data_IF_194367375968
#
_entry.id   IF_194367375968
#
_cell.length_a   1.000
_cell.length_b   1.000
_cell.length_c   1.000
_cell.angle_alpha   90.00
_cell.angle_beta   90.00
_cell.angle_gamma   90.00
#
_symmetry.space_group_name_H-M   'P 1'
#
loop_
_entity.id
_entity.type
_entity.pdbx_description
1 polymer ?
#
# COMPACT_ATOMS: atom_id res chain seq x y z
N UNK A 1 -15.78 12.88 1.43
CA UNK A 1 -16.56 11.96 2.48
C UNK A 1 -16.76 12.88 3.59
N UNK A 2 -17.89 12.32 3.80
CA UNK A 2 -18.38 13.25 5.51
C UNK A 2 -16.93 12.16 6.55
N UNK A 3 -16.52 13.05 7.63
CA UNK A 3 -15.57 12.76 8.31
C UNK A 3 -15.64 11.16 9.18
N UNK A 4 -17.67 10.96 9.54
CA UNK A 4 -17.57 9.94 10.36
C UNK A 4 -18.09 8.88 9.32
N UNK A 5 -18.16 8.48 7.67
CA UNK A 5 -18.48 8.02 7.02
C UNK A 5 -17.25 7.37 6.52
N UNK A 6 -15.77 8.07 6.57
CA UNK A 6 -14.59 7.47 6.31
C UNK A 6 -13.97 6.62 7.54
N UNK A 7 -14.04 7.34 8.82
CA UNK A 7 -14.01 6.53 10.40
C UNK A 7 -15.09 5.27 9.89
N UNK A 8 -15.89 4.93 9.44
CA UNK A 8 -16.78 3.99 9.36
C UNK A 8 -16.28 3.38 8.42
N UNK A 9 -15.83 3.42 7.34
CA UNK A 9 -15.01 2.82 6.15
C UNK A 9 -14.08 2.18 6.85
N UNK A 10 -12.63 2.75 7.77
CA UNK A 10 -11.90 2.68 7.69
C UNK A 10 -11.64 1.36 8.74
N UNK A 11 -12.77 1.75 9.40
CA UNK A 11 -12.76 0.32 10.80
C UNK A 11 -13.47 -1.06 10.01
N UNK A 12 -13.96 -0.59 8.83
CA UNK A 12 -14.91 -1.81 8.24
C UNK A 12 -13.62 -2.66 7.89
N UNK A 13 -13.05 -1.53 7.36
CA UNK A 13 -11.02 -2.06 6.69
C UNK A 13 -10.12 -2.90 7.63
N UNK A 14 -10.43 -2.12 8.51
CA UNK A 14 -9.64 -2.68 9.67
C UNK A 14 -9.81 -4.09 10.19
N UNK A 15 -11.09 -4.54 10.37
CA UNK A 15 -11.71 -5.54 10.67
C UNK A 15 -11.81 -6.47 9.74
N UNK A 16 -11.76 -6.11 8.24
CA UNK A 16 -11.60 -6.95 6.80
C UNK A 16 -9.69 -7.44 7.20
N UNK A 17 -9.03 -6.44 7.55
CA UNK A 17 -7.54 -6.79 7.20
C UNK A 17 -7.18 -7.46 8.25
N UNK A 18 -7.83 -7.77 9.50
CA UNK A 18 -7.77 -8.30 10.74
C UNK A 18 -7.66 -9.84 10.57
N UNK A 19 -9.33 -9.96 9.72
CA UNK A 19 -10.03 -11.51 9.24
C UNK A 19 -9.07 -11.82 8.32
N UNK A 20 -8.63 -11.40 7.14
CA UNK A 20 -7.72 -11.87 6.23
C UNK A 20 -6.76 -11.87 6.85
N UNK A 21 -5.96 -11.45 7.09
CA UNK A 21 -4.40 -11.53 8.08
C UNK A 21 -4.69 -13.26 9.41
N UNK A 22 -6.18 -12.97 10.03
CA UNK A 22 -6.21 -14.56 10.53
C UNK A 22 -6.25 -15.63 9.74
N UNK A 23 -7.32 -15.44 8.60
CA UNK A 23 -7.68 -16.66 8.19
C UNK A 23 -6.51 -16.98 6.66
N UNK A 24 -5.37 -15.81 6.69
CA UNK A 24 -4.56 -16.26 5.60
C UNK A 24 -3.62 -17.54 6.04
N UNK A 25 -3.35 -17.81 7.44
CA UNK A 25 -2.72 -19.08 8.27
C UNK A 25 -3.57 -20.34 7.62
N UNK A 26 -5.12 -19.96 7.40
CA UNK A 26 -5.88 -21.43 7.12
C UNK A 26 -5.90 -21.64 5.82
N UNK A 27 -5.38 -20.84 4.65
CA UNK A 27 -5.53 -21.03 3.07
C UNK A 27 -4.04 -20.88 2.62
N UNK A 28 -3.22 -22.00 2.77
CA UNK A 28 -1.79 -22.39 2.27
C UNK A 28 -1.84 -22.57 0.48
N UNK A 29 -1.83 -21.64 -0.26
CA UNK A 29 -1.20 -22.45 -1.38
C UNK A 29 -2.18 -21.99 -2.46
N UNK A 30 -2.74 -20.26 -2.69
CA UNK A 30 -3.65 -20.27 -4.17
C UNK A 30 -2.52 -19.68 -5.09
N UNK A 31 -1.31 -19.10 -4.59
CA UNK A 31 -0.67 -19.00 -6.05
C UNK A 31 0.69 -18.97 -5.70
N UNK A 32 2.10 -19.15 -6.46
CA UNK A 32 3.37 -19.67 -6.37
C UNK A 32 4.48 -18.44 -5.87
N UNK A 33 3.75 -16.90 -6.35
CA UNK A 33 4.43 -16.01 -5.29
C UNK A 33 3.28 -15.00 -6.27
N UNK A 34 3.40 -13.80 -5.19
CA UNK A 34 2.37 -12.51 -5.63
C UNK A 34 2.38 -12.04 -6.51
N UNK A 35 3.82 -11.96 -7.02
CA UNK A 35 3.91 -11.23 -8.37
C UNK A 35 3.30 -12.05 -9.65
N UNK A 36 3.05 -13.71 -9.71
CA UNK A 36 2.40 -14.57 -10.86
C UNK A 36 1.15 -14.48 -10.68
N UNK A 37 0.15 -13.73 -9.90
CA UNK A 37 -1.07 -13.46 -9.63
C UNK A 37 -1.70 -12.61 -10.43
N UNK A 38 -2.47 -12.07 -11.24
CA UNK A 38 -3.47 -13.32 -11.73
C UNK A 38 -3.31 -14.39 -12.94
N UNK A 39 -1.83 -14.19 -13.97
CA UNK A 39 -1.45 -14.53 -14.26
C UNK A 39 -1.38 -15.76 -14.60
N UNK A 40 -0.84 -16.44 -13.09
CA UNK A 40 -0.28 -17.80 -12.96
C UNK A 40 -1.78 -18.60 -13.49
N UNK A 41 -3.00 -18.03 -12.73
CA UNK A 41 -4.78 -18.21 -12.36
C UNK A 41 -5.40 -18.43 -13.92
N UNK A 42 -4.69 -17.07 -14.50
CA UNK A 42 -5.34 -17.14 -15.69
C UNK A 42 -4.93 -18.67 -16.90
N UNK A 43 -3.59 -18.68 -16.67
CA UNK A 43 -2.80 -19.72 -17.60
C UNK A 43 -3.30 -21.26 -16.91
N UNK A 44 -3.52 -21.30 -15.61
CA UNK A 44 -3.79 -22.75 -15.34
C UNK A 44 -5.08 -23.00 -15.86
N UNK A 45 -6.21 -22.28 -15.59
CA UNK A 45 -7.88 -22.29 -16.31
C UNK A 45 -7.40 -22.84 -18.15
N UNK A 46 -7.07 -21.39 -18.47
CA UNK A 46 -6.81 -21.65 -19.94
C UNK A 46 -6.00 -23.27 -20.52
N UNK A 47 -4.83 -23.63 -19.83
CA UNK A 47 -4.39 -24.88 -19.73
C UNK A 47 -5.33 -26.03 -19.62
N UNK A 48 -6.29 -26.18 -18.52
CA UNK A 48 -7.69 -27.06 -18.01
C UNK A 48 -8.24 -26.97 -19.46
N UNK A 49 -8.92 -26.29 -19.88
CA UNK A 49 -9.68 -25.88 -20.95
C UNK A 49 -9.21 -25.69 -22.11
N UNK A 50 -8.00 -25.53 -22.59
CA UNK A 50 -7.15 -26.34 -23.71
C UNK A 50 -7.43 -28.23 -24.32
N UNK A 51 -6.81 -28.40 -22.56
CA UNK A 51 -6.79 -30.03 -22.55
C UNK A 51 -8.49 -30.68 -22.51
N UNK A 52 -9.52 -29.70 -22.25
CA UNK A 52 -10.20 -30.77 -22.53
C UNK A 52 -11.18 -31.23 -23.70
N UNK A 53 -10.29 -30.99 -25.23
CA UNK A 53 -10.72 -31.77 -26.15
C UNK A 53 -10.70 -30.16 -27.03
N UNK A 54 -11.38 -30.61 -28.46
CA UNK A 54 -10.94 -29.77 -29.66
C UNK A 54 -12.35 -28.57 -29.38
N UNK A 55 -13.07 -28.43 -29.00
CA UNK A 55 -13.80 -26.99 -28.51
C UNK A 55 -13.20 -26.33 -27.63
N UNK A 56 -12.67 -26.73 -26.37
CA UNK A 56 -11.85 -26.27 -25.40
C UNK A 56 -10.56 -25.88 -25.67
N UNK A 57 -10.22 -26.55 -26.56
CA UNK A 57 -8.62 -25.84 -27.09
C UNK A 57 -9.14 -24.41 -28.34
N UNK A 58 -10.41 -24.69 -28.96
CA UNK A 58 -10.75 -23.39 -29.78
C UNK A 58 -10.41 -22.12 -28.58
N UNK A 59 -11.28 -22.74 -27.55
CA UNK A 59 -11.97 -21.68 -26.78
C UNK A 59 -10.76 -20.85 -26.24
N UNK A 60 -10.11 -22.08 -25.91
CA UNK A 60 -8.61 -21.16 -24.77
C UNK A 60 -7.91 -20.73 -25.23
N UNK A 61 -7.34 -20.66 -26.87
CA UNK A 61 -7.09 -20.01 -27.94
C UNK A 61 -7.72 -18.48 -28.21
N UNK A 62 -8.95 -19.03 -28.09
CA UNK A 62 -9.84 -17.45 -28.10
C UNK A 62 -9.49 -16.42 -27.06
N UNK A 63 -9.85 -17.07 -25.71
CA UNK A 63 -9.54 -16.44 -24.91
C UNK A 63 -8.34 -15.60 -24.35
N UNK A 64 -7.34 -16.70 -24.37
CA UNK A 64 -5.69 -15.68 -24.32
C UNK A 64 -5.98 -14.75 -25.30
N UNK A 65 -6.17 -14.63 -26.87
CA UNK A 65 -5.95 -13.99 -27.65
C UNK A 65 -6.30 -12.60 -27.18
N UNK A 66 -7.93 -12.49 -26.77
CA UNK A 66 -8.64 -11.31 -26.20
C UNK A 66 -7.97 -10.90 -25.04
N UNK A 67 -7.61 -11.97 -24.01
CA UNK A 67 -6.78 -11.18 -22.79
C UNK A 67 -5.55 -10.51 -23.31
N UNK A 68 -4.73 -10.68 -24.40
CA UNK A 68 -3.84 -10.62 -24.46
C UNK A 68 -3.48 -9.31 -25.51
N UNK A 69 -4.60 -9.18 -25.86
CA UNK A 69 -5.51 -7.96 -26.60
C UNK A 69 -5.94 -6.96 -26.17
N UNK A 70 -6.34 -7.02 -25.09
CA UNK A 70 -7.37 -5.93 -24.10
C UNK A 70 -6.69 -4.68 -23.72
N UNK A 71 -5.21 -4.32 -23.41
CA UNK A 71 -4.68 -3.41 -23.94
C UNK A 71 -4.74 -2.56 -24.85
N UNK A 72 -4.19 -3.07 -25.81
CA UNK A 72 -4.41 -2.66 -27.08
C UNK A 72 -5.78 -2.04 -27.61
N UNK A 73 -6.83 -3.25 -27.36
CA UNK A 73 -8.00 -2.55 -27.81
C UNK A 73 -8.68 -1.62 -26.96
N UNK A 74 -8.20 -0.94 -25.60
CA UNK A 74 -8.44 0.24 -24.64
C UNK A 74 -7.83 1.70 -25.88
N UNK A 75 -6.75 1.29 -26.51
CA UNK A 75 -6.38 2.56 -27.49
C UNK A 75 -7.78 3.23 -28.07
N UNK A 76 -8.50 2.72 -29.02
CA UNK A 76 -9.15 3.59 -29.79
C UNK A 76 -10.64 4.09 -28.66
N UNK A 77 -10.45 3.20 -27.75
CA UNK A 77 -11.61 4.22 -26.58
C UNK A 77 -10.83 5.50 -26.40
N UNK A 78 -9.73 5.01 -25.56
CA UNK A 78 -8.64 6.62 -25.06
C UNK A 78 -8.68 7.44 -25.97
N UNK A 79 -8.53 7.43 -27.15
CA UNK A 79 -8.37 8.52 -28.58
C UNK A 79 -9.87 9.28 -28.86
N UNK A 80 -10.84 8.71 -28.15
CA UNK A 80 -12.30 8.83 -28.51
C UNK A 80 -12.72 10.02 -27.55
N UNK A 81 -11.99 9.79 -26.08
CA UNK A 81 -11.61 11.22 -24.61
C UNK A 81 -10.90 11.57 -25.16
N UNK A 82 -9.68 11.54 -25.91
CA UNK A 82 -8.35 12.26 -25.17
C UNK A 82 -7.10 11.85 -26.46
N UNK A 83 -6.45 13.24 -26.49
CA UNK A 83 -5.26 12.59 -27.68
C UNK A 83 -4.66 11.99 -26.99
N UNK A 84 -4.03 10.93 -27.52
CA UNK A 84 -2.84 9.90 -27.36
C UNK A 84 -1.44 10.88 -26.81
N UNK A 85 -1.36 10.08 -25.80
CA UNK A 85 0.38 10.77 -25.55
C UNK A 85 1.26 9.11 -25.69
N UNK A 86 2.92 9.59 -25.34
CA UNK A 86 3.61 8.59 -25.44
C UNK A 86 3.36 7.20 -24.68
N UNK A 87 3.27 7.99 -23.29
CA UNK A 87 2.73 6.86 -22.26
C UNK A 87 1.73 5.82 -23.17
N UNK A 88 0.71 6.11 -23.88
CA UNK A 88 -0.19 4.98 -24.11
C UNK A 88 0.16 4.09 -24.57
N UNK A 89 2.03 4.44 -25.48
CA UNK A 89 2.36 3.33 -26.14
C UNK A 89 3.13 2.42 -25.40
N UNK A 90 2.70 2.19 -24.11
CA UNK A 90 3.13 1.14 -23.22
C UNK A 90 1.77 -0.21 -22.96
N UNK A 91 0.68 0.05 -23.77
CA UNK A 91 -0.48 -0.65 -24.13
C UNK A 91 -0.26 -1.66 -24.98
N UNK A 92 0.18 -1.30 -26.33
CA UNK A 92 1.07 -2.02 -27.41
C UNK A 92 1.68 -3.39 -26.94
N UNK A 93 2.98 -2.45 -25.83
CA UNK A 93 4.27 -3.19 -25.30
C UNK A 93 3.15 -4.10 -24.18
N UNK A 94 2.13 -3.66 -23.55
CA UNK A 94 1.98 -4.74 -22.42
C UNK A 94 1.06 -5.71 -22.65
N UNK A 95 0.26 -5.81 -24.40
CA UNK A 95 -0.09 -6.91 -25.02
C UNK A 95 0.74 -8.15 -25.84
N UNK A 96 1.96 -7.21 -25.96
CA UNK A 96 2.67 -8.17 -26.46
C UNK A 96 3.55 -9.03 -25.34
N UNK A 97 3.73 -8.10 -24.18
CA UNK A 97 4.03 -8.96 -23.36
C UNK A 97 3.16 -10.16 -22.14
N UNK A 98 2.53 -9.60 -22.89
CA UNK A 98 1.05 -10.93 -22.21
C UNK A 98 1.46 -11.74 -23.01
N UNK A 99 1.11 -11.50 -24.33
CA UNK A 99 1.16 -13.30 -25.25
C UNK A 99 2.26 -14.02 -24.61
N UNK A 100 3.32 -13.23 -24.17
CA UNK A 100 5.07 -14.13 -23.80
C UNK A 100 4.23 -14.42 -23.00
N UNK A 101 3.94 -13.78 -21.56
CA UNK A 101 4.27 -14.34 -20.15
C UNK A 101 3.13 -15.31 -20.04
N UNK A 102 1.38 -15.24 -20.20
CA UNK A 102 0.42 -16.05 -20.23
C UNK A 102 1.20 -17.52 -20.85
N UNK A 103 1.70 -17.34 -22.06
CA UNK A 103 2.30 -18.28 -23.30
C UNK A 103 2.86 -19.46 -22.43
N UNK A 104 4.07 -18.72 -21.74
CA UNK A 104 4.81 -19.55 -20.77
C UNK A 104 4.26 -20.11 -19.76
N UNK A 105 3.59 -19.57 -18.87
CA UNK A 105 2.81 -20.04 -18.38
C UNK A 105 1.73 -20.88 -17.80
N UNK A 106 1.31 -21.38 -19.53
CA UNK A 106 0.61 -22.17 -20.03
C UNK A 106 1.21 -23.48 -20.36
N UNK A 107 2.19 -23.12 -21.13
CA UNK A 107 3.27 -24.22 -21.03
C UNK A 107 4.58 -24.27 -20.71
N UNK A 108 4.63 -24.59 -19.17
CA UNK A 108 6.30 -24.75 -19.05
C UNK A 108 7.20 -25.37 -18.96
N UNK A 109 6.58 -26.64 -20.31
CA UNK A 109 7.53 -27.56 -20.70
C UNK A 109 8.46 -26.72 -21.64
N UNK A 110 7.77 -25.61 -22.14
CA UNK A 110 9.25 -24.77 -22.88
C UNK A 110 10.29 -23.97 -22.10
N UNK A 111 9.91 -23.73 -20.97
CA UNK A 111 11.15 -23.25 -19.52
C UNK A 111 12.10 -24.02 -19.58
N UNK A 112 13.50 -23.90 -20.24
CA UNK A 112 14.33 -24.60 -20.29
C UNK A 112 15.54 -23.84 -19.38
N UNK A 113 15.42 -23.85 -17.85
CA UNK A 113 16.15 -22.90 -17.36
C UNK A 113 16.96 -23.80 -16.32
N UNK A 114 18.01 -23.52 -15.77
CA UNK A 114 18.35 -24.62 -14.15
C UNK A 114 17.17 -23.81 -12.77
N UNK A 115 16.59 -22.51 -12.70
CA UNK A 115 15.77 -21.99 -11.94
C UNK A 115 14.59 -22.60 -12.05
N UNK A 116 14.12 -22.50 -10.38
CA UNK A 116 13.16 -23.50 -10.34
C UNK A 116 12.12 -22.75 -10.77
N UNK A 117 10.49 -23.09 -11.21
CA UNK A 117 9.29 -22.98 -12.20
C UNK A 117 8.34 -22.00 -11.16
N UNK A 118 8.87 -22.21 -9.75
CA UNK A 118 8.23 -21.05 -9.30
C UNK A 118 9.35 -19.49 -9.11
N UNK A 119 10.33 -19.51 -9.14
CA UNK A 119 10.94 -18.36 -9.73
C UNK A 119 11.07 -17.59 -10.84
N UNK A 120 10.64 -18.71 -12.12
CA UNK A 120 10.66 -17.91 -13.53
C UNK A 120 8.53 -17.72 -13.21
N UNK A 121 7.81 -17.97 -12.89
CA UNK A 121 6.59 -17.81 -12.43
C UNK A 121 6.75 -16.06 -12.02
N UNK A 122 7.35 -16.06 -11.29
CA UNK A 122 7.20 -15.05 -10.36
C UNK A 122 8.30 -14.05 -11.31
N UNK A 123 9.18 -14.17 -12.17
CA UNK A 123 9.71 -13.56 -12.50
C UNK A 123 8.88 -12.81 -13.65
N UNK A 124 8.55 -13.73 -14.62
CA UNK A 124 7.22 -13.27 -15.84
C UNK A 124 6.22 -12.59 -14.96
N UNK A 125 5.65 -13.34 -13.94
CA UNK A 125 4.34 -12.10 -13.46
C UNK A 125 5.39 -10.79 -13.21
N UNK A 126 6.30 -10.63 -12.90
CA UNK A 126 7.06 -9.17 -12.58
C UNK A 126 7.41 -8.14 -13.83
N UNK A 127 7.55 -8.97 -15.07
CA UNK A 127 7.64 -8.43 -16.18
C UNK A 127 6.47 -8.22 -16.78
N UNK A 128 5.44 -8.47 -16.29
CA UNK A 128 3.75 -7.58 -16.68
C UNK A 128 3.32 -6.72 -15.87
N UNK A 129 3.96 -6.84 -14.65
CA UNK A 129 3.35 -5.99 -13.64
C UNK A 129 4.26 -4.77 -13.69
N UNK A 130 5.58 -5.08 -14.28
CA UNK A 130 6.54 -3.28 -14.98
C UNK A 130 5.66 -3.02 -15.50
N UNK A 131 5.54 -3.50 -16.69
CA UNK A 131 4.76 -2.32 -17.64
C UNK A 131 3.02 -1.71 -17.07
N UNK A 132 2.74 -2.71 -16.64
CA UNK A 132 1.50 -2.12 -15.94
C UNK A 132 1.95 -1.02 -14.78
N UNK A 133 3.01 -0.99 -14.21
CA UNK A 133 2.91 0.16 -13.01
C UNK A 133 3.37 1.44 -13.70
N UNK A 134 4.51 1.03 -14.96
CA UNK A 134 5.35 2.13 -15.41
C UNK A 134 3.93 2.48 -16.38
N UNK A 135 3.22 2.26 -16.88
CA UNK A 135 1.77 3.04 -17.54
C UNK A 135 1.10 3.86 -16.43
N UNK A 136 1.04 3.37 -15.52
CA UNK A 136 -0.07 4.41 -14.63
C UNK A 136 0.65 5.01 -13.89
N UNK A 137 2.39 4.94 -13.24
CA UNK A 137 3.38 5.85 -13.04
C UNK A 137 3.45 7.28 -14.28
N UNK A 138 3.73 6.96 -15.07
CA UNK A 138 3.65 7.81 -16.36
C UNK A 138 2.46 9.17 -16.12
N UNK A 139 1.48 8.16 -16.38
CA UNK A 139 0.31 8.87 -16.28
C UNK A 139 -0.57 9.27 -15.07
N UNK A 140 -0.03 9.19 -14.01
CA UNK A 140 -0.15 9.65 -12.82
C UNK A 140 0.78 10.99 -12.89
N UNK A 141 1.64 10.97 -13.03
CA UNK A 141 2.68 11.98 -13.15
C UNK A 141 2.37 13.10 -14.01
N UNK A 142 1.82 12.73 -15.35
CA UNK A 142 1.09 13.46 -16.10
C UNK A 142 -0.12 14.50 -15.53
N UNK A 143 -0.97 13.73 -15.18
CA UNK A 143 -2.45 14.26 -14.26
C UNK A 143 -1.79 15.38 -13.21
N UNK A 144 -0.68 15.60 -12.54
CA UNK A 144 -0.38 16.23 -11.59
C UNK A 144 0.66 17.35 -12.60
N UNK A 145 1.32 16.96 -13.56
CA UNK A 145 2.20 18.28 -14.04
C UNK A 145 0.70 19.23 -15.22
N UNK A 146 0.06 18.77 -15.30
CA UNK A 146 -1.17 19.35 -15.91
C UNK A 146 -2.50 19.52 -15.16
N UNK A 147 -2.69 19.60 -14.11
CA UNK A 147 -3.27 20.22 -12.85
C UNK A 147 -3.34 21.72 -13.09
N UNK A 148 -4.43 22.30 -12.81
CA UNK A 148 -4.50 23.34 -12.02
C UNK A 148 -4.79 23.46 -10.64
N UNK A 149 -4.60 24.52 -10.41
CA UNK A 149 -4.67 24.27 -8.71
C UNK A 149 -5.74 23.26 -7.70
N UNK A 150 -7.34 23.66 -8.46
CA UNK A 150 -8.18 22.91 -7.61
C UNK A 150 -8.16 21.66 -7.99
N UNK A 151 -7.36 21.21 -9.21
CA UNK A 151 -7.71 19.62 -9.23
C UNK A 151 -6.77 19.34 -8.49
N UNK A 152 -5.24 19.62 -8.35
CA UNK A 152 -4.27 19.42 -7.54
C UNK A 152 -4.84 19.13 -6.30
N UNK A 153 -5.44 20.21 -5.36
CA UNK A 153 -5.90 19.72 -4.33
C UNK A 153 -6.72 19.11 -4.07
N UNK A 154 -8.10 18.40 -5.68
CA UNK A 154 -8.50 17.51 -5.32
C UNK A 154 -7.77 16.09 -5.28
N UNK A 155 -6.66 15.84 -6.14
CA UNK A 155 -5.96 14.72 -6.09
C UNK A 155 -5.48 14.56 -4.93
N UNK A 156 -4.69 15.28 -4.37
CA UNK A 156 -4.08 15.45 -2.94
C UNK A 156 -5.19 14.97 -1.75
N UNK A 157 -6.28 15.10 -2.07
CA UNK A 157 -7.94 14.85 -0.90
C UNK A 157 -7.59 13.25 -1.34
N UNK A 158 -7.59 13.05 -1.97
CA UNK A 158 -7.64 11.47 -2.97
C UNK A 158 -6.70 10.72 -2.49
N UNK A 159 -5.38 11.32 -2.89
CA UNK A 159 -3.76 10.50 -2.26
C UNK A 159 -4.07 10.48 -0.65
N UNK A 160 -4.27 11.37 0.12
CA UNK A 160 -4.51 11.51 1.77
C UNK A 160 -5.84 10.23 1.84
N UNK A 161 -6.64 10.48 1.13
CA UNK A 161 -7.61 9.42 1.38
C UNK A 161 -6.95 7.87 1.09
N UNK A 162 -6.44 7.64 0.07
CA UNK A 162 -5.62 5.79 -0.29
C UNK A 162 -4.87 6.29 0.37
N UNK A 163 -3.68 7.08 1.15
CA UNK A 163 -3.12 6.60 2.19
C UNK A 163 -3.45 6.17 3.72
N UNK A 164 -4.85 7.03 3.79
CA UNK A 164 -5.51 6.65 5.32
C UNK A 164 -5.78 4.83 5.47
N UNK A 165 -6.31 4.64 4.38
CA UNK A 165 -6.38 2.97 3.60
C UNK A 165 -5.13 2.03 3.88
N UNK A 166 -4.33 2.93 3.35
CA UNK A 166 -2.79 2.46 3.12
C UNK A 166 -2.40 1.66 4.39
N UNK A 167 -2.07 2.85 5.54
CA UNK A 167 -1.69 2.69 7.18
C UNK A 167 -2.93 2.03 7.69
N UNK A 168 -3.84 2.48 7.36
CA UNK A 168 -5.37 0.98 7.94
C UNK A 168 -4.48 0.02 7.91
N UNK A 169 -4.58 -0.63 6.62
CA UNK A 169 -3.54 -1.73 6.09
C UNK A 169 -2.92 -2.41 6.44
N UNK A 170 -1.56 -1.42 6.78
CA UNK A 170 -0.15 -1.87 6.99
C UNK A 170 -0.35 -2.21 8.53
N UNK A 171 -1.11 -1.26 9.50
CA UNK A 171 -1.42 -1.19 10.85
C UNK A 171 -2.09 -2.62 11.10
N UNK A 172 -3.23 -3.14 10.25
CA UNK A 172 -4.36 -4.29 11.23
C UNK A 172 -4.00 -5.33 10.15
N UNK A 173 -3.12 -5.37 8.76
CA UNK A 173 -3.04 -6.49 8.13
C UNK A 173 -1.69 -6.90 8.25
N UNK A 174 -0.77 -5.93 8.11
CA UNK A 174 0.45 -6.27 7.98
C UNK A 174 1.32 -6.83 9.04
N UNK A 175 0.77 -5.33 9.81
CA UNK A 175 1.55 -5.95 11.59
C UNK A 175 1.36 -6.80 12.41
N UNK A 176 -0.56 -6.92 12.33
CA UNK A 176 -0.86 -8.21 12.65
C UNK A 176 -1.01 -9.42 12.06
N UNK A 177 -0.81 -9.28 10.56
CA UNK A 177 0.25 -11.19 10.73
C UNK A 177 1.46 -11.05 10.63
N UNK A 178 2.35 -10.42 11.23
CA UNK A 178 3.75 -10.40 11.57
C UNK A 178 3.57 -11.06 12.84
N UNK A 179 2.78 -10.24 13.70
CA UNK A 179 2.56 -11.18 15.05
C UNK A 179 1.87 -12.02 15.17
N UNK A 180 0.80 -12.72 14.42
CA UNK A 180 0.77 -14.33 13.93
C UNK A 180 1.36 -15.06 13.59
N UNK A 181 2.48 -14.75 12.91
CA UNK A 181 4.04 -15.44 12.09
C UNK A 181 4.58 -15.04 13.39
N UNK A 182 4.84 -14.47 14.06
CA UNK A 182 5.59 -14.19 15.44
C UNK A 182 5.32 -15.35 16.61
N UNK A 183 3.73 -15.22 16.67
CA UNK A 183 3.63 -16.53 17.93
C UNK A 183 3.58 -18.06 17.39
N UNK A 184 3.40 -17.90 15.65
CA UNK A 184 3.43 -19.06 15.27
C UNK A 184 5.29 -19.56 15.43
N UNK A 185 5.95 -18.84 14.90
CA UNK A 185 7.29 -19.56 15.06
C UNK A 185 7.87 -19.23 16.80
N UNK A 186 7.26 -18.80 17.79
CA UNK A 186 7.42 -18.96 19.21
C UNK A 186 7.25 -20.64 19.54
N UNK A 187 6.46 -20.94 18.79
CA UNK A 187 5.53 -22.25 19.33
C UNK A 187 6.13 -23.46 18.24
N UNK A 188 6.39 -22.99 17.28
CA UNK A 188 7.14 -24.31 17.01
C UNK A 188 8.64 -24.32 17.23
N UNK A 189 9.39 -23.30 17.22
CA UNK A 189 10.65 -22.86 18.03
C UNK A 189 11.06 -24.09 19.57
N UNK A 190 9.60 -24.10 20.35
CA UNK A 190 9.85 -24.49 21.71
C UNK A 190 9.08 -25.72 21.87
N UNK A 191 10.02 -26.46 21.71
CA UNK A 191 10.10 -28.04 21.93
C UNK A 191 9.64 -28.90 23.29
N UNK A 192 9.85 -27.90 24.49
CA UNK A 192 10.03 -28.01 26.18
C UNK A 192 8.52 -27.80 26.42
N UNK A 193 8.13 -27.50 27.68
CA UNK A 193 6.87 -27.37 28.46
C UNK A 193 6.37 -25.65 27.95
N UNK A 194 5.54 -25.32 27.64
CA UNK A 194 4.75 -24.09 27.17
C UNK A 194 4.83 -22.93 28.76
N UNK A 195 4.95 -23.47 29.99
CA UNK A 195 5.36 -23.15 31.38
C UNK A 195 6.62 -22.15 30.88
N UNK A 196 5.82 -20.80 30.85
CA UNK A 196 6.21 -19.24 31.08
C UNK A 196 6.60 -18.47 29.76
N UNK A 197 5.79 -19.65 28.89
CA UNK A 197 5.94 -18.45 27.28
C UNK A 197 5.20 -17.36 27.44
N UNK A 198 4.27 -17.23 28.39
CA UNK A 198 3.27 -16.05 28.47
C UNK A 198 3.83 -14.53 28.55
N UNK A 199 5.08 -14.94 29.23
CA UNK A 199 5.87 -13.41 29.30
C UNK A 199 6.00 -12.88 27.39
N UNK A 200 6.74 -14.06 26.60
CA UNK A 200 6.95 -13.81 25.52
C UNK A 200 5.90 -13.65 24.53
N UNK A 201 4.44 -13.88 24.80
CA UNK A 201 3.20 -13.56 24.65
C UNK A 201 3.01 -12.17 24.45
N UNK A 202 3.31 -11.63 25.35
CA UNK A 202 2.86 -10.55 25.98
C UNK A 202 3.68 -9.41 24.91
N UNK A 203 4.82 -9.76 25.26
CA UNK A 203 5.83 -9.06 24.18
C UNK A 203 5.54 -8.86 23.06
N UNK A 204 5.53 -10.02 22.34
CA UNK A 204 4.82 -9.83 21.13
C UNK A 204 3.58 -9.19 20.81
N UNK A 205 2.84 -9.02 21.84
CA UNK A 205 1.52 -7.92 21.75
C UNK A 205 2.01 -6.65 21.72
N UNK A 206 2.60 -6.44 22.56
CA UNK A 206 3.31 -4.88 22.93
C UNK A 206 4.06 -4.74 21.38
N UNK A 207 4.79 -5.89 20.80
CA UNK A 207 5.76 -5.30 19.99
C UNK A 207 4.53 -5.29 18.67
N UNK A 208 3.67 -5.81 18.54
CA UNK A 208 2.81 -5.48 17.47
C UNK A 208 2.05 -3.89 17.93
N UNK A 209 1.61 -3.62 18.97
CA UNK A 209 1.27 -2.15 19.33
C UNK A 209 1.89 -1.17 18.73
N UNK A 210 3.39 -1.48 19.67
CA UNK A 210 4.26 -0.31 19.23
C UNK A 210 4.93 -0.31 17.58
N UNK A 211 4.27 -1.12 16.49
CA UNK A 211 4.85 -1.30 15.29
C UNK A 211 3.27 -0.93 14.63
N UNK A 212 2.00 -1.21 15.06
CA UNK A 212 1.48 -0.43 14.38
C UNK A 212 0.57 1.02 14.73
N UNK A 213 1.40 1.65 16.07
CA UNK A 213 1.13 2.91 16.13
C UNK A 213 1.50 4.08 15.03
N UNK A 214 2.58 3.96 14.81
CA UNK A 214 2.99 5.11 13.79
C UNK A 214 1.83 5.00 12.42
N UNK A 215 1.71 4.08 12.25
CA UNK A 215 0.64 3.61 11.07
C UNK A 215 -0.88 4.76 11.31
N UNK A 216 -1.54 4.07 12.96
CA UNK A 216 -2.72 4.64 13.21
C UNK A 216 -2.54 6.43 13.91
N UNK A 217 -1.62 6.62 13.92
CA UNK A 217 -1.19 8.20 14.25
C UNK A 217 -1.03 8.87 12.80
N UNK A 218 -0.59 8.50 11.73
CA UNK A 218 -0.72 8.88 10.58
C UNK A 218 -1.96 8.71 9.88
N UNK A 219 -2.81 7.91 10.15
CA UNK A 219 -4.39 7.62 9.56
C UNK A 219 -5.11 8.94 10.31
N UNK A 220 -4.39 9.31 11.83
CA UNK A 220 -4.74 10.57 12.74
C UNK A 220 -4.53 11.91 11.91
N UNK A 221 -3.51 11.93 11.70
CA UNK A 221 -2.84 13.12 11.02
C UNK A 221 -3.34 13.15 9.68
N UNK A 222 -4.00 12.13 8.97
CA UNK A 222 -4.40 12.55 7.29
C UNK A 222 -6.17 13.32 7.39
N UNK A 223 -6.44 13.29 8.67
CA UNK A 223 -7.93 14.06 8.60
C UNK A 223 -7.57 14.94 9.10
N UNK A 224 -6.51 15.28 10.01
CA UNK A 224 -6.18 17.24 9.97
C UNK A 224 -5.47 17.85 8.34
N UNK A 225 -5.15 16.68 7.72
CA UNK A 225 -4.69 17.06 6.31
C UNK A 225 -5.74 17.51 5.26
N UNK A 226 -6.65 16.30 5.24
CA UNK A 226 -8.26 16.90 4.75
C UNK A 226 -8.39 18.27 5.24
N UNK A 227 -8.87 18.11 6.68
CA UNK A 227 -9.70 19.51 6.94
C UNK A 227 -8.98 20.63 6.45
N UNK A 228 -7.50 20.69 6.80
CA UNK A 228 -6.94 22.05 6.15
C UNK A 228 -6.90 22.06 3.83
N UNK A 229 -6.76 21.00 3.59
CA UNK A 229 -7.29 21.11 1.89
C UNK A 229 -8.25 21.40 1.53
N UNK A 230 -9.61 21.15 2.84
CA UNK A 230 -10.97 21.64 2.61
C UNK A 230 -10.87 23.58 2.69
N UNK A 231 -10.31 23.83 3.88
CA UNK A 231 -10.44 25.40 3.84
C UNK A 231 -9.87 26.27 3.09
N UNK A 232 -8.11 25.68 2.30
CA UNK A 232 -7.70 25.74 1.55
C UNK A 232 -8.20 26.00 0.25
N UNK A 233 -9.49 25.06 -0.17
CA UNK A 233 -10.52 25.32 -1.06
C UNK A 233 -11.62 26.42 -1.30
N UNK A 234 -11.74 26.76 -0.03
CA UNK A 234 -12.86 27.31 0.30
C UNK A 234 -12.37 29.07 0.69
N UNK A 235 -11.37 29.19 0.77
CA UNK A 235 -10.12 30.08 1.05
C UNK A 235 -9.29 30.40 1.95
N UNK A 236 -7.86 30.33 0.59
CA UNK A 236 -6.29 29.73 1.08
C UNK A 236 -6.28 30.85 1.57
N UNK A 237 -6.80 32.25 2.12
CA UNK A 237 -5.73 33.21 3.29
C UNK A 237 -7.29 33.54 4.06
N UNK A 238 -7.74 32.61 4.68
CA UNK A 238 -9.07 33.03 5.36
C UNK A 238 -7.70 32.57 7.17
N UNK A 239 -8.56 32.33 8.04
CA UNK A 239 -8.06 32.54 9.45
C UNK A 239 -8.17 30.72 9.35
N UNK A 240 -9.20 30.45 9.34
CA UNK A 240 -9.84 28.92 9.05
C UNK A 240 -8.79 27.61 8.69
N UNK A 241 -7.92 28.19 7.48
CA UNK A 241 -7.12 27.69 6.77
C UNK A 241 -5.72 27.54 8.02
N UNK A 242 -5.20 28.83 8.26
CA UNK A 242 -4.36 28.91 8.95
C UNK A 242 -4.70 28.09 10.31
N UNK A 243 -5.69 28.21 11.29
CA UNK A 243 -5.43 27.77 12.61
C UNK A 243 -5.98 25.95 11.88
N UNK A 244 -6.29 25.43 10.73
CA UNK A 244 -6.18 24.07 10.33
C UNK A 244 -5.19 23.71 9.73
N UNK A 245 -3.83 24.82 9.46
CA UNK A 245 -2.38 24.23 9.47
C UNK A 245 -1.77 24.05 10.45
N UNK A 246 -2.02 24.97 11.70
CA UNK A 246 -1.49 25.04 13.13
C UNK A 246 -1.75 23.78 13.44
N UNK A 247 -3.17 23.44 13.84
CA UNK A 247 -4.01 22.21 14.15
C UNK A 247 -3.37 20.84 13.43
N UNK A 248 -2.75 21.07 12.42
CA UNK A 248 -2.08 20.05 11.60
C UNK A 248 -0.57 19.62 11.86
N UNK A 249 0.09 20.71 11.80
CA UNK A 249 1.47 20.79 12.22
C UNK A 249 1.87 19.99 14.43
N UNK A 250 0.54 20.98 14.91
CA UNK A 250 0.65 19.81 16.17
C UNK A 250 0.46 18.84 16.34
N UNK A 251 -0.55 18.19 15.38
CA UNK A 251 -1.13 16.34 15.56
C UNK A 251 0.41 15.86 15.08
N UNK A 252 1.16 16.54 13.77
CA UNK A 252 2.10 15.74 13.41
C UNK A 252 3.71 15.97 14.56
N UNK A 253 3.92 16.76 15.30
CA UNK A 253 4.45 16.42 16.45
C UNK A 253 4.07 15.88 17.51
N UNK A 254 2.73 15.88 17.92
CA UNK A 254 2.38 15.23 18.47
C UNK A 254 2.72 13.76 18.82
N UNK A 255 2.38 13.35 16.97
CA UNK A 255 2.11 11.91 16.81
C UNK A 255 4.11 11.40 16.55
N UNK A 256 4.87 11.90 16.08
CA UNK A 256 6.12 12.09 16.25
C UNK A 256 6.88 11.66 17.47
N UNK A 257 6.49 12.27 18.41
CA UNK A 257 6.89 12.44 20.09
C UNK A 257 6.39 11.16 20.51
N UNK A 258 5.18 10.89 20.31
CA UNK A 258 4.61 9.81 20.95
C UNK A 258 5.16 8.30 20.13
N UNK A 259 5.37 8.41 19.14
CA UNK A 259 5.99 7.20 18.44
C UNK A 259 7.51 7.09 18.68
N UNK A 260 8.21 8.22 18.79
CA UNK A 260 9.28 7.85 19.56
C UNK A 260 9.51 7.40 21.01
N UNK A 261 8.88 7.69 22.21
CA UNK A 261 9.26 7.51 23.26
C UNK A 261 8.37 5.85 23.66
N UNK A 262 7.46 5.97 22.69
CA UNK A 262 6.76 4.47 22.76
C UNK A 262 7.70 3.13 22.15
N UNK A 263 8.39 3.90 21.28
CA UNK A 263 9.58 2.96 20.69
C UNK A 263 10.70 2.76 21.83
N UNK A 264 10.90 3.67 22.12
CA UNK A 264 12.01 3.80 23.49
C UNK A 264 11.67 2.85 24.39
N UNK A 265 10.35 3.65 25.16
CA UNK A 265 9.75 2.81 25.93
C UNK A 265 9.83 0.98 25.90
N UNK A 266 9.28 0.93 24.76
CA UNK A 266 8.90 -0.58 24.72
C UNK A 266 10.55 -1.25 24.63
N UNK A 267 12.03 -0.83 24.02
CA UNK A 267 12.94 -1.45 23.98
C UNK A 267 14.03 -1.22 25.25
N UNK A 268 13.50 -0.34 26.21
CA UNK A 268 13.64 -0.41 27.79
C UNK A 268 13.09 -1.63 28.65
N UNK A 269 11.74 -1.88 27.98
CA UNK A 269 11.29 -2.52 28.63
C UNK A 269 11.61 -4.26 28.74
N UNK A 270 12.03 -3.92 27.10
CA UNK A 270 12.58 -5.72 26.71
C UNK A 270 14.07 -6.06 27.44
N UNK A 271 14.85 -4.37 27.41
CA UNK A 271 16.17 -4.66 28.31
C UNK A 271 15.90 -5.07 29.39
N UNK A 272 14.75 -4.30 30.18
CA UNK A 272 14.89 -4.98 31.70
C UNK A 272 14.28 -6.38 31.78
N UNK A 273 13.38 -6.72 30.95
CA UNK A 273 12.92 -8.43 31.44
C UNK A 273 13.89 -8.90 30.04
N UNK A 274 15.19 -8.86 29.55
CA UNK A 274 15.57 -9.67 28.83
C UNK A 274 16.15 -11.26 29.08
N UNK A 275 16.24 -11.44 30.51
CA UNK A 275 16.44 -12.83 31.11
C UNK A 275 15.38 -13.99 30.88
N UNK A 276 14.04 -12.95 30.71
CA UNK A 276 12.58 -13.46 30.50
C UNK A 276 11.84 -13.75 29.54
N UNK A 277 12.98 -13.76 28.47
CA UNK A 277 12.51 -13.32 27.05
C UNK A 277 13.16 -14.38 26.16
N UNK A 278 12.61 -15.38 25.76
CA UNK A 278 12.75 -16.65 24.91
C UNK A 278 12.99 -15.93 23.41
N UNK A 279 11.91 -14.88 22.76
CA UNK A 279 12.35 -14.02 21.42
C UNK A 279 12.67 -12.65 21.97
N UNK A 280 14.08 -12.44 21.03
CA UNK A 280 14.60 -10.95 21.56
C UNK A 280 14.56 -10.63 19.58
N UNK A 281 13.35 -10.00 19.25
CA UNK A 281 13.52 -9.60 18.12
C UNK A 281 14.11 -8.30 18.11
N UNK A 282 15.66 -8.58 18.23
CA UNK A 282 16.85 -7.47 17.85
C UNK A 282 16.58 -6.60 16.90
N UNK A 283 15.34 -6.27 16.26
CA UNK A 283 15.17 -5.33 15.07
C UNK A 283 14.79 -4.02 15.50
N UNK A 284 15.08 -2.91 15.57
CA UNK A 284 15.02 -1.47 16.19
C UNK A 284 14.42 -1.03 14.70
N UNK A 285 13.05 -1.82 14.33
CA UNK A 285 12.52 -1.14 13.55
C UNK A 285 11.72 0.48 13.38
N UNK A 286 13.03 1.59 12.86
CA UNK A 286 12.44 2.61 13.36
C UNK A 286 11.67 2.88 12.48
N UNK A 287 9.87 3.47 12.57
CA UNK A 287 9.07 3.44 10.91
C UNK A 287 9.52 4.25 10.36
N UNK A 288 10.42 4.43 9.69
CA UNK A 288 11.28 5.44 8.66
C UNK A 288 9.85 5.94 7.49
N UNK A 289 8.77 5.29 6.81
CA UNK A 289 8.46 5.74 6.12
C UNK A 289 7.14 6.30 6.71
N UNK A 290 6.49 6.26 7.67
CA UNK A 290 5.58 7.09 8.70
C UNK A 290 6.65 8.38 9.18
N UNK A 291 7.59 8.07 9.99
CA UNK A 291 8.39 9.60 10.11
C UNK A 291 8.80 10.61 9.22
N UNK A 292 9.01 9.55 7.58
CA UNK A 292 9.00 10.59 6.69
C UNK A 292 7.60 11.42 5.94
N UNK A 293 6.70 10.56 6.08
CA UNK A 293 5.07 11.10 5.80
C UNK A 293 5.34 12.11 6.90
N UNK A 294 5.18 12.01 8.38
CA UNK A 294 5.15 13.16 9.46
C UNK A 294 5.51 14.53 9.46
N UNK A 295 7.11 14.44 8.58
CA UNK A 295 7.83 15.39 8.58
C UNK A 295 7.45 15.94 7.38
N UNK A 296 7.23 15.25 6.28
CA UNK A 296 6.81 16.32 4.75
C UNK A 296 5.33 16.78 5.57
N UNK A 297 4.25 16.36 5.84
CA UNK A 297 3.24 17.15 6.29
C UNK A 297 3.73 17.89 7.33
N UNK A 298 4.55 18.35 8.54
CA UNK A 298 4.61 19.21 9.04
C UNK A 298 5.60 20.72 8.30
N UNK A 299 6.16 19.63 7.68
CA UNK A 299 7.11 20.88 6.83
C UNK A 299 5.82 21.75 5.78
N UNK A 300 5.05 20.92 4.76
CA UNK A 300 4.45 21.27 4.10
C UNK A 300 3.20 22.05 5.12
N UNK A 301 2.62 22.01 5.85
CA UNK A 301 2.14 22.48 7.24
C UNK A 301 2.59 24.26 7.63
N UNK A 302 3.18 24.31 7.88
CA UNK A 302 4.39 25.24 8.29
C UNK A 302 4.62 26.22 6.91
N UNK A 303 5.15 25.52 5.80
CA UNK A 303 5.10 26.66 4.38
C UNK A 303 3.90 27.26 4.41
N UNK A 304 2.49 26.36 4.23
CA UNK A 304 1.43 27.03 4.16
C UNK A 304 0.83 28.40 5.29
N UNK A 305 1.44 28.26 6.66
CA UNK A 305 1.31 28.92 7.52
C UNK A 305 2.17 29.91 7.20
N UNK A 306 3.23 30.26 6.91
CA UNK A 306 4.05 31.46 6.71
C UNK A 306 3.60 31.95 5.20
N UNK A 307 3.00 31.54 4.45
CA UNK A 307 2.65 32.53 2.85
C UNK A 307 1.42 32.84 3.25
N UNK A 308 0.64 33.12 4.32
CA UNK A 308 -0.29 33.68 4.59
C UNK A 308 0.20 34.96 5.33
N UNK A 309 1.19 34.72 6.60
CA UNK A 309 1.70 35.92 6.98
C UNK A 309 2.55 36.85 6.37
N UNK A 310 3.29 36.56 5.44
CA UNK A 310 3.60 37.10 4.48
C UNK A 310 2.85 38.04 3.31
N UNK A 311 1.41 37.67 3.75
CA UNK A 311 0.58 38.44 2.77
C UNK A 311 -0.12 39.09 3.47
N UNK A 312 -0.44 39.22 4.76
CA UNK A 312 -1.01 40.08 5.90
C UNK A 312 0.20 41.12 5.84
N UNK A 313 1.73 40.97 6.57
CA UNK A 313 2.15 42.03 6.25
C UNK A 313 2.51 43.06 5.45
N UNK A 314 2.46 41.98 3.58
CA UNK A 314 2.15 43.09 1.98
C UNK A 314 1.34 44.08 2.71
N UNK A 315 0.07 43.20 2.35
CA UNK A 315 -1.34 44.30 2.72
C UNK A 315 -1.38 45.19 3.53
N UNK A 316 -0.19 45.08 4.60
CA UNK A 316 -0.44 45.94 5.77
C UNK A 316 0.91 47.42 5.47
N UNK A 317 1.22 47.35 4.03
CA UNK A 317 2.12 48.08 3.76
C UNK A 317 1.76 48.85 2.31
N UNK A 318 0.82 48.63 1.91
CA UNK A 318 -0.15 49.37 1.11
C UNK A 318 -1.05 49.92 0.95
#
# INVERSE_FOLDING_TARGET
>A
MKRTMLLFFLSCEAILCLLAAFFREFIPGVFTSMMAFPFEQIALGLRALSLSGQLGNAMAILIYAVFCLLPVTLLPIIRRKRRLVLEDALLPLLSLVLFAVVYLMINPGFIRTPASIAAVKSFLGTVAWSVIAKYFLLRVLRLFYTADVPRLQKYMTVLLHGLAVLFVSIAFGVCFGDFLNAIGALRAGNTGSEDGLWVSYIFLGLQYLVNALPYVLDAWVVFAGIRLLTELQANRYSQAAVDAAQNLSQRCCKALIIIVVTSVGFNLLQLAFVNSLRVISATVQVPIPSIAFLLAVLLLAQYIGENKQLKEDNDLIV
#
